data_IF_983128958360
#
_entry.id   IF_983128958360
#
_cell.length_a   1.000
_cell.length_b   1.000
_cell.length_c   1.000
_cell.angle_alpha   90.00
_cell.angle_beta   90.00
_cell.angle_gamma   90.00
#
_symmetry.space_group_name_H-M   'P 1'
#
loop_
_entity.id
_entity.type
_entity.pdbx_description
1 polymer ?
#
# COMPACT_ATOMS: atom_id res chain seq x y z
N UNK A 1 -17.99 -5.47 3.89
CA UNK A 1 -17.33 -6.65 4.16
C UNK A 1 -16.98 -6.00 5.92
N UNK A 2 -17.84 -6.37 6.57
CA UNK A 2 -17.13 -6.49 8.23
C UNK A 2 -16.09 -6.26 8.61
N UNK A 3 -15.00 -5.40 9.81
CA UNK A 3 -13.87 -5.94 10.10
C UNK A 3 -13.68 -7.45 10.61
N UNK A 4 -12.68 -7.60 10.18
CA UNK A 4 -12.22 -9.10 11.20
C UNK A 4 -12.43 -9.41 12.41
N UNK A 5 -12.07 -8.20 13.28
CA UNK A 5 -12.25 -7.81 14.61
C UNK A 5 -13.58 -8.18 15.12
N UNK A 6 -14.91 -7.91 14.15
CA UNK A 6 -16.16 -7.99 14.57
C UNK A 6 -16.64 -9.81 14.01
N UNK A 7 -15.48 -10.26 12.94
CA UNK A 7 -16.19 -11.80 12.68
C UNK A 7 -16.74 -12.49 13.92
N UNK A 8 -17.79 -13.10 13.77
CA UNK A 8 -18.73 -14.58 14.54
C UNK A 8 -17.80 -15.62 14.43
N UNK A 9 -17.93 -16.59 15.18
CA UNK A 9 -17.54 -17.79 15.04
C UNK A 9 -17.70 -18.42 13.72
N UNK A 10 -18.95 -18.41 13.25
CA UNK A 10 -19.53 -19.07 12.12
C UNK A 10 -18.76 -18.40 10.86
N UNK A 11 -18.41 -17.12 10.74
CA UNK A 11 -17.31 -16.20 10.01
C UNK A 11 -16.20 -16.91 10.04
N UNK A 12 -15.66 -17.12 10.72
CA UNK A 12 -14.14 -17.41 11.13
C UNK A 12 -14.02 -19.18 10.61
N UNK A 13 -15.44 -19.76 11.26
CA UNK A 13 -15.11 -21.41 10.45
C UNK A 13 -15.73 -21.60 8.64
N UNK A 14 -15.91 -19.85 8.36
CA UNK A 14 -16.34 -20.12 6.98
C UNK A 14 -14.90 -19.30 6.11
N UNK A 15 -14.25 -18.60 6.77
CA UNK A 15 -12.62 -18.16 6.51
C UNK A 15 -11.97 -20.16 6.38
N UNK A 16 -11.38 -20.42 7.14
CA UNK A 16 -11.29 -21.77 7.78
C UNK A 16 -11.35 -22.65 6.47
N UNK A 17 -12.62 -22.57 5.85
CA UNK A 17 -13.08 -23.04 4.41
C UNK A 17 -12.36 -22.84 3.02
N UNK A 18 -11.99 -21.83 3.11
CA UNK A 18 -11.04 -21.00 2.07
C UNK A 18 -9.84 -21.31 2.27
N UNK A 19 -8.95 -21.86 3.13
CA UNK A 19 -7.83 -22.56 3.43
C UNK A 19 -7.78 -23.74 2.51
N UNK A 20 -6.36 -24.46 2.82
CA UNK A 20 -5.76 -26.03 2.29
C UNK A 20 -6.67 -26.76 2.98
N UNK A 21 -7.11 -27.91 1.90
CA UNK A 21 -7.95 -28.96 2.65
C UNK A 21 -7.58 -29.98 3.93
N UNK A 22 -6.02 -29.64 4.03
CA UNK A 22 -5.36 -30.09 5.36
C UNK A 22 -5.48 -29.48 6.77
N UNK A 23 -6.11 -28.44 6.19
CA UNK A 23 -6.43 -27.02 7.60
C UNK A 23 -7.53 -27.01 7.75
N UNK A 24 -8.62 -27.69 7.16
CA UNK A 24 -10.36 -27.20 7.15
C UNK A 24 -10.59 -27.91 7.95
N UNK A 25 -10.13 -29.51 8.52
CA UNK A 25 -10.42 -30.43 9.54
C UNK A 25 -10.36 -29.93 10.85
N UNK A 26 -9.53 -28.89 11.05
CA UNK A 26 -9.76 -28.09 12.56
C UNK A 26 -11.23 -26.97 12.87
N UNK A 27 -11.90 -26.66 11.55
CA UNK A 27 -12.16 -25.76 11.78
C UNK A 27 -13.78 -26.12 12.93
N UNK A 28 -14.34 -27.05 13.13
CA UNK A 28 -15.12 -27.25 14.09
C UNK A 28 -14.86 -27.47 15.43
N UNK A 29 -13.48 -27.73 16.05
CA UNK A 29 -12.68 -27.23 16.95
C UNK A 29 -12.82 -25.26 17.07
N UNK A 30 -12.25 -24.65 16.17
CA UNK A 30 -12.47 -23.13 16.59
C UNK A 30 -14.08 -23.17 16.72
N UNK A 31 -15.07 -23.53 15.63
CA UNK A 31 -16.36 -23.32 15.96
C UNK A 31 -16.72 -24.04 17.84
N UNK A 32 -16.34 -24.92 17.74
CA UNK A 32 -16.51 -25.29 19.33
C UNK A 32 -16.24 -24.44 20.60
N UNK A 33 -15.02 -23.89 20.28
CA UNK A 33 -14.05 -22.91 21.16
C UNK A 33 -14.95 -21.89 20.77
N UNK A 34 -15.43 -21.33 19.92
CA UNK A 34 -16.08 -20.00 20.31
C UNK A 34 -15.09 -18.66 19.70
N UNK A 35 -14.11 -19.37 18.63
CA UNK A 35 -13.28 -18.34 18.50
C UNK A 35 -13.77 -17.13 17.51
N UNK A 36 -13.84 -16.21 17.71
CA UNK A 36 -14.13 -14.70 17.00
C UNK A 36 -13.20 -14.66 16.26
N UNK A 37 -13.52 -13.58 15.57
CA UNK A 37 -12.24 -12.87 14.58
C UNK A 37 -10.86 -12.14 15.38
N UNK A 38 -11.49 -11.42 16.50
CA UNK A 38 -10.40 -11.13 17.32
C UNK A 38 -9.45 -11.69 18.14
N UNK A 39 -9.75 -12.92 18.32
CA UNK A 39 -9.34 -14.20 18.97
C UNK A 39 -8.32 -15.02 18.12
N UNK A 40 -8.86 -14.98 16.38
CA UNK A 40 -8.20 -15.18 15.65
C UNK A 40 -6.98 -14.52 15.29
N UNK A 41 -6.78 -13.14 15.28
CA UNK A 41 -5.56 -12.12 14.99
C UNK A 41 -4.66 -12.80 15.80
N UNK A 42 -4.74 -13.01 17.34
CA UNK A 42 -4.34 -12.73 18.34
C UNK A 42 -3.88 -14.70 18.68
N UNK A 43 -3.92 -15.74 17.81
CA UNK A 43 -3.54 -16.89 17.88
C UNK A 43 -1.98 -17.08 17.89
N UNK A 44 -1.18 -17.82 18.35
CA UNK A 44 -0.14 -18.01 18.85
C UNK A 44 -0.42 -19.73 18.56
N UNK A 45 1.46 -19.87 18.88
CA UNK A 45 1.54 -21.62 18.69
C UNK A 45 1.06 -22.44 19.67
N UNK A 46 0.98 -21.83 21.24
CA UNK A 46 0.73 -22.73 22.27
C UNK A 46 -1.15 -22.87 22.20
N UNK A 47 -1.86 -21.55 21.27
CA UNK A 47 -3.24 -21.78 21.74
C UNK A 47 -4.06 -22.54 20.42
N UNK A 48 -2.90 -22.51 19.62
CA UNK A 48 -3.35 -23.77 18.49
C UNK A 48 -3.14 -25.05 19.13
N UNK A 49 -2.11 -25.52 19.83
CA UNK A 49 -2.01 -26.42 20.56
C UNK A 49 -3.43 -26.91 21.47
N UNK A 50 -3.76 -26.11 22.58
CA UNK A 50 -5.01 -26.02 22.83
C UNK A 50 -6.24 -26.45 21.84
N UNK A 51 -6.29 -25.70 20.76
CA UNK A 51 -7.17 -26.17 19.90
C UNK A 51 -7.02 -27.49 19.45
N UNK A 52 -6.04 -27.99 19.56
CA UNK A 52 -5.87 -29.65 18.72
C UNK A 52 -4.92 -29.13 17.70
N UNK A 53 -4.41 -28.43 17.21
CA UNK A 53 -3.11 -28.12 16.09
C UNK A 53 -1.66 -28.55 16.76
N UNK A 54 -1.88 -29.84 16.66
CA UNK A 54 -0.52 -30.13 17.57
C UNK A 54 0.74 -30.30 16.21
N UNK A 55 0.73 -30.57 14.51
CA UNK A 55 1.51 -30.64 14.03
C UNK A 55 2.15 -29.34 13.89
N UNK A 56 3.34 -28.72 14.10
CA UNK A 56 4.13 -28.23 13.96
C UNK A 56 3.84 -27.22 12.42
N UNK A 57 3.98 -28.23 11.36
CA UNK A 57 3.64 -27.73 9.98
C UNK A 57 2.10 -26.93 10.15
N UNK A 58 1.21 -27.36 10.39
CA UNK A 58 -0.15 -26.98 10.59
C UNK A 58 -0.34 -25.75 11.21
N UNK A 59 0.18 -25.47 12.27
CA UNK A 59 0.64 -24.47 13.08
C UNK A 59 1.24 -23.51 12.18
N UNK A 60 2.16 -23.48 11.34
CA UNK A 60 2.77 -22.66 10.74
C UNK A 60 2.14 -21.89 9.53
N UNK A 61 0.93 -23.23 8.75
CA UNK A 61 0.49 -22.88 7.85
C UNK A 61 -0.99 -21.79 8.20
N UNK A 62 -1.48 -22.08 9.54
CA UNK A 62 -2.39 -21.18 10.07
C UNK A 62 -1.90 -20.09 10.57
N UNK A 63 -0.72 -19.90 10.81
CA UNK A 63 -0.68 -18.67 11.31
C UNK A 63 0.24 -17.73 10.26
N UNK A 64 1.07 -18.48 8.89
CA UNK A 64 1.47 -17.53 7.74
C UNK A 64 -0.52 -17.14 7.26
N UNK A 65 -1.64 -17.89 7.51
CA UNK A 65 -2.84 -17.31 6.68
C UNK A 65 -2.84 -16.07 7.56
N UNK A 66 -2.93 -16.39 9.14
CA UNK A 66 -3.75 -15.44 10.08
C UNK A 66 -2.71 -13.76 10.14
N UNK A 67 -1.51 -13.98 9.55
CA UNK A 67 -0.51 -13.04 9.40
C UNK A 67 -1.06 -11.79 8.01
N UNK A 68 -1.17 -13.01 7.11
CA UNK A 68 -1.86 -12.72 6.14
C UNK A 68 -3.34 -11.83 6.24
N UNK A 69 -4.50 -12.38 6.95
CA UNK A 69 -5.56 -12.09 7.19
C UNK A 69 -5.44 -10.62 8.32
N UNK A 70 -4.14 -10.50 8.86
CA UNK A 70 -4.30 -9.37 9.76
C UNK A 70 -3.40 -8.06 8.79
N UNK A 71 -2.15 -8.61 7.83
CA UNK A 71 -1.89 -7.96 6.77
C UNK A 71 -2.85 -7.39 5.79
N UNK A 72 -4.09 -7.93 5.18
CA UNK A 72 -5.17 -7.61 4.89
C UNK A 72 -6.26 -6.54 5.89
N UNK A 73 -6.50 -6.82 7.21
CA UNK A 73 -7.17 -6.09 7.84
C UNK A 73 -6.80 -4.88 8.36
N UNK A 74 -5.14 -4.91 8.38
CA UNK A 74 -4.69 -3.33 8.99
C UNK A 74 -4.52 -2.72 7.52
N UNK A 75 -4.63 -3.07 6.56
CA UNK A 75 -4.68 -2.57 5.52
C UNK A 75 -6.34 -1.77 4.86
N UNK A 76 -7.24 -2.03 5.40
CA UNK A 76 -8.05 -1.87 5.33
C UNK A 76 -8.77 -0.47 5.56
N UNK A 77 -8.22 -0.24 7.16
CA UNK A 77 -7.67 0.93 7.82
C UNK A 77 -6.67 1.88 8.18
N UNK A 78 -5.65 1.02 7.72
CA UNK A 78 -4.58 1.81 7.81
C UNK A 78 -4.10 1.88 6.08
N UNK A 79 -4.48 3.15 5.85
CA UNK A 79 -3.06 3.65 4.23
C UNK A 79 -2.53 2.83 3.16
N UNK A 80 -3.08 2.04 2.37
CA UNK A 80 -2.88 1.60 1.30
C UNK A 80 -1.85 2.63 0.15
N UNK A 81 -1.33 1.87 -0.82
CA UNK A 81 -0.33 2.35 -2.14
C UNK A 81 -1.16 3.45 -2.79
N UNK A 82 -1.83 3.00 -3.21
CA UNK A 82 -2.95 4.12 -3.22
C UNK A 82 -3.47 5.31 -2.79
N UNK A 83 -3.88 4.97 -1.15
CA UNK A 83 -4.01 6.05 -0.38
C UNK A 83 -2.59 7.53 -0.10
N UNK A 84 -1.77 6.30 -0.65
CA UNK A 84 -0.53 7.30 -0.36
C UNK A 84 0.03 7.59 -1.25
N UNK A 85 -0.16 7.27 -2.45
CA UNK A 85 -0.12 8.05 -3.84
C UNK A 85 -1.15 9.25 -3.95
N UNK A 86 -2.27 8.76 -3.25
CA UNK A 86 -2.94 10.16 -3.58
C UNK A 86 -2.37 11.34 -2.60
N UNK A 87 -2.22 11.18 -1.71
CA UNK A 87 -1.56 12.43 -0.27
C UNK A 87 0.12 13.22 -0.96
N UNK A 88 0.41 12.06 -1.84
CA UNK A 88 1.49 12.37 -2.54
C UNK A 88 1.21 13.37 -3.41
N UNK A 89 0.09 13.22 -4.29
CA UNK A 89 -0.64 14.03 -5.64
C UNK A 89 -1.06 15.12 -4.40
N UNK A 90 -1.97 15.25 -3.59
CA UNK A 90 -2.58 16.52 -2.84
C UNK A 90 -1.29 17.67 -2.46
N UNK A 91 -0.66 16.76 -2.18
CA UNK A 91 1.36 17.81 -1.99
C UNK A 91 1.78 18.41 -2.99
N UNK A 92 1.90 17.53 -4.20
CA UNK A 92 2.24 18.06 -5.49
C UNK A 92 1.60 19.11 -6.06
N UNK A 93 0.00 19.21 -5.73
CA UNK A 93 -0.62 20.26 -6.63
C UNK A 93 -0.69 21.45 -6.03
N UNK A 94 -0.25 21.34 -4.29
CA UNK A 94 -0.62 22.21 -3.32
C UNK A 94 0.46 23.13 -3.70
N UNK A 95 1.82 22.16 -4.02
CA UNK A 95 3.06 22.98 -4.04
C UNK A 95 2.97 23.88 -5.18
N UNK A 96 2.19 23.24 -6.50
CA UNK A 96 2.26 24.07 -7.61
C UNK A 96 1.55 24.84 -7.19
N UNK A 97 0.50 24.53 -6.70
CA UNK A 97 -0.22 25.94 -7.19
C UNK A 97 0.50 27.56 -5.81
N UNK A 98 0.70 27.19 -4.71
CA UNK A 98 1.48 28.16 -4.48
C UNK A 98 2.50 28.77 -4.83
N UNK A 99 3.43 27.72 -5.77
CA UNK A 99 4.36 28.46 -6.78
C UNK A 99 3.90 29.37 -7.79
N UNK A 100 2.51 29.00 -8.12
CA UNK A 100 1.99 29.76 -9.41
C UNK A 100 1.36 31.41 -8.78
N UNK A 101 0.81 31.12 -7.33
CA UNK A 101 0.05 32.42 -6.53
C UNK A 101 1.59 33.69 -6.07
N UNK A 102 2.53 33.14 -5.87
CA UNK A 102 3.92 33.40 -5.56
C UNK A 102 4.73 34.42 -6.82
N UNK A 103 3.70 34.08 -8.20
CA UNK A 103 4.17 34.62 -9.83
C UNK A 103 3.55 35.93 -10.24
N UNK A 104 2.31 36.16 -9.42
CA UNK A 104 1.65 37.50 -9.20
C UNK A 104 1.69 39.19 -8.95
N UNK A 105 2.01 38.65 -8.05
CA UNK A 105 2.65 39.63 -7.14
C UNK A 105 4.36 40.26 -6.92
N UNK A 106 4.07 42.05 -7.41
CA UNK A 106 5.06 42.54 -7.50
C UNK A 106 5.66 42.98 -6.43
N UNK A 107 5.28 42.87 -4.99
CA UNK A 107 5.83 43.85 -4.01
C UNK A 107 6.68 42.32 -2.90
N UNK A 108 6.28 41.01 -3.24
CA UNK A 108 7.23 40.25 -2.53
C UNK A 108 8.20 39.68 -3.49
N UNK A 109 8.38 39.84 -4.12
CA UNK A 109 9.94 39.63 -5.25
C UNK A 109 11.65 40.39 -4.31
N UNK A 110 10.94 41.45 -3.47
CA UNK A 110 12.12 42.11 -2.93
C UNK A 110 12.19 41.36 -1.36
N UNK A 111 11.09 40.74 -0.47
CA UNK A 111 11.70 39.82 0.29
C UNK A 111 11.90 38.27 0.60
N UNK A 112 11.41 37.87 -1.17
CA UNK A 112 12.02 36.59 -1.31
C UNK A 112 13.26 36.20 -1.74
N UNK A 113 14.06 37.35 -1.31
CA UNK A 113 15.60 37.14 -2.38
C UNK A 113 16.84 36.33 -1.31
N UNK A 114 16.30 35.86 -0.49
CA UNK A 114 17.33 35.11 0.44
C UNK A 114 17.03 33.67 0.97
N UNK A 115 15.58 33.54 1.35
CA UNK A 115 15.09 31.98 1.37
C UNK A 115 13.67 31.87 0.49
N UNK A 116 13.73 30.42 0.21
CA UNK A 116 12.09 29.90 0.03
C UNK A 116 11.68 30.63 1.17
N UNK A 117 9.97 30.96 0.66
CA UNK A 117 9.07 31.40 1.07
C UNK A 117 8.33 29.63 2.39
N UNK A 118 8.56 30.21 3.53
CA UNK A 118 8.35 29.34 4.55
C UNK A 118 6.75 28.43 4.24
N UNK A 119 5.98 28.44 4.00
CA UNK A 119 4.75 28.11 3.11
C UNK A 119 5.15 27.02 2.08
N UNK A 120 6.16 27.34 1.49
CA UNK A 120 6.72 26.01 0.21
C UNK A 120 7.77 25.41 0.71
N UNK A 121 8.12 25.75 1.88
CA UNK A 121 9.37 24.62 2.60
C UNK A 121 8.23 23.42 2.86
N UNK A 122 6.87 24.13 3.76
CA UNK A 122 6.24 23.23 4.53
C UNK A 122 5.47 22.27 3.25
N UNK A 123 5.17 22.58 2.21
CA UNK A 123 4.91 21.76 1.00
C UNK A 123 5.68 20.75 0.58
N UNK A 124 7.26 21.59 0.67
CA UNK A 124 8.07 20.44 0.17
C UNK A 124 8.02 19.20 1.66
N UNK A 125 8.43 19.38 2.87
CA UNK A 125 8.83 18.58 4.03
C UNK A 125 7.01 17.43 3.71
N UNK A 126 5.72 18.13 3.24
CA UNK A 126 5.03 17.20 3.21
C UNK A 126 4.45 16.24 2.07
N UNK A 127 5.12 16.74 1.00
CA UNK A 127 6.01 15.78 -0.37
C UNK A 127 7.14 14.66 0.26
N UNK A 128 8.10 14.80 0.97
CA UNK A 128 9.20 14.23 1.13
C UNK A 128 8.39 13.26 1.96
N UNK A 129 7.52 13.70 3.17
CA UNK A 129 6.70 12.50 4.34
C UNK A 129 5.75 11.89 3.32
N UNK A 130 5.29 12.35 2.94
CA UNK A 130 4.09 11.29 1.94
C UNK A 130 4.59 10.14 1.04
N UNK A 131 5.71 10.40 0.17
CA UNK A 131 6.68 10.22 -0.76
C UNK A 131 7.89 8.69 0.08
N UNK A 132 7.90 9.15 1.52
CA UNK A 132 8.03 7.95 2.77
C UNK A 132 7.61 6.40 2.75
N UNK A 133 6.12 7.32 2.11
CA UNK A 133 5.12 6.35 3.04
C UNK A 133 4.39 5.02 1.86
N UNK A 134 4.87 5.43 0.80
CA UNK A 134 5.15 5.08 -0.98
C UNK A 134 6.20 4.70 -1.11
N UNK A 135 7.69 5.12 -0.72
CA UNK A 135 8.88 4.21 -0.74
C UNK A 135 8.84 2.94 0.30
N UNK A 136 8.29 3.05 1.36
CA UNK A 136 7.93 1.86 2.30
C UNK A 136 7.03 0.83 1.33
N UNK A 137 5.72 1.25 0.69
CA UNK A 137 5.01 0.02 0.12
C UNK A 137 5.90 -0.60 -1.20
N UNK A 138 6.56 0.46 -1.82
CA UNK A 138 6.99 -0.39 -2.99
C UNK A 138 8.67 -1.29 -3.02
N UNK A 139 9.08 -0.76 -1.15
CA UNK A 139 9.73 -1.54 -0.67
C UNK A 139 9.90 -2.75 -0.48
N UNK A 140 7.79 -3.73 -0.49
CA UNK A 140 7.67 -4.65 -0.02
C UNK A 140 7.58 -5.30 -1.70
N UNK A 141 7.52 -4.95 -2.59
CA UNK A 141 7.16 -5.02 -4.24
C UNK A 141 8.60 -5.24 -5.02
N UNK A 142 9.51 -5.86 -4.37
CA UNK A 142 11.36 -6.22 -4.89
C UNK A 142 11.02 -7.14 -6.10
N UNK A 143 9.70 -7.76 -5.91
CA UNK A 143 10.06 -9.59 -6.97
C UNK A 143 9.29 -8.74 -8.51
N UNK A 144 9.00 -7.40 -8.60
CA UNK A 144 8.32 -6.64 -9.91
C UNK A 144 9.25 -5.56 -10.38
N UNK A 145 9.88 -5.82 -11.52
CA UNK A 145 11.11 -4.98 -11.63
C UNK A 145 10.09 -3.04 -12.04
N UNK A 146 9.15 -2.58 -12.95
CA UNK A 146 8.79 -1.62 -12.73
C UNK A 146 8.50 -0.70 -11.32
N UNK A 147 8.36 -1.86 -10.48
CA UNK A 147 7.92 -0.88 -9.07
C UNK A 147 9.71 -0.86 -8.31
N UNK A 148 10.42 -1.54 -8.23
CA UNK A 148 12.04 -1.33 -8.44
C UNK A 148 12.40 0.02 -9.20
N UNK A 149 12.24 -0.05 -9.98
CA UNK A 149 12.56 0.82 -11.05
C UNK A 149 11.87 2.31 -10.68
N UNK A 150 10.38 2.07 -10.20
CA UNK A 150 9.79 3.21 -9.50
C UNK A 150 10.02 3.76 -8.38
N UNK A 151 10.94 2.68 -7.09
CA UNK A 151 11.46 3.27 -6.49
C UNK A 151 12.64 3.56 -6.50
N UNK A 152 13.25 3.33 -6.72
CA UNK A 152 14.45 4.36 -7.71
C UNK A 152 14.55 5.48 -8.00
N UNK A 153 13.84 5.76 -8.72
CA UNK A 153 13.14 6.97 -9.66
C UNK A 153 12.54 7.59 -8.29
N UNK A 154 11.53 7.50 -7.25
CA UNK A 154 11.12 8.10 -6.03
C UNK A 154 12.05 8.81 -5.11
N UNK A 155 12.88 7.65 -4.55
CA UNK A 155 13.95 8.35 -4.21
C UNK A 155 14.87 9.73 -4.20
N UNK A 156 15.16 9.24 -5.95
CA UNK A 156 16.02 10.27 -6.69
C UNK A 156 15.22 11.88 -6.49
N UNK A 157 13.97 11.70 -6.70
CA UNK A 157 12.80 12.84 -6.72
C UNK A 157 13.25 13.38 -4.78
N UNK A 158 13.30 13.07 -3.98
CA UNK A 158 13.12 12.87 -2.58
C UNK A 158 14.90 13.52 -2.13
N UNK A 159 15.82 13.05 -3.05
CA UNK A 159 16.94 13.61 -2.68
C UNK A 159 17.07 14.94 -3.18
N UNK A 160 16.89 15.15 -4.93
CA UNK A 160 16.89 16.66 -5.44
C UNK A 160 15.95 17.39 -4.86
N UNK A 161 14.99 17.07 -4.31
CA UNK A 161 13.84 18.19 -3.35
C UNK A 161 14.51 18.48 -1.91
N UNK A 162 15.29 17.68 -1.11
CA UNK A 162 15.75 17.97 -0.36
C UNK A 162 17.42 18.45 -0.31
N UNK A 163 17.48 18.36 -1.35
CA UNK A 163 18.77 19.22 -2.09
C UNK A 163 18.45 21.10 -2.16
N UNK A 164 17.39 21.13 -2.98
CA UNK A 164 16.94 22.29 -3.23
C UNK A 164 16.09 23.24 -2.11
N UNK A 165 15.20 22.43 -1.17
CA UNK A 165 15.26 22.83 0.11
C UNK A 165 16.57 22.86 0.75
N UNK A 166 17.52 22.67 0.93
CA UNK A 166 19.01 23.03 1.85
C UNK A 166 19.98 24.33 0.77
N UNK A 167 19.84 24.92 -0.22
CA UNK A 167 19.84 25.26 -1.18
C UNK A 167 19.62 27.43 -0.95
N UNK A 168 20.42 28.16 -1.49
CA UNK A 168 19.92 29.73 -1.25
C UNK A 168 18.83 30.39 -2.94
N UNK A 169 17.92 30.30 -2.91
CA UNK A 169 16.63 30.26 -3.57
C UNK A 169 16.58 30.71 -4.86
N UNK A 170 18.16 32.06 -5.65
CA UNK A 170 18.11 32.85 -6.78
C UNK A 170 17.80 31.93 -7.94
N UNK A 171 17.93 30.57 -8.06
CA UNK A 171 17.65 30.07 -9.63
C UNK A 171 16.56 28.77 -9.32
N UNK A 172 16.09 28.46 -8.56
CA UNK A 172 15.60 27.13 -8.28
C UNK A 172 14.13 27.44 -8.26
N UNK A 173 13.15 27.94 -8.92
CA UNK A 173 11.64 28.36 -9.28
C UNK A 173 11.08 27.41 -10.23
N UNK A 174 12.25 27.48 -11.23
CA UNK A 174 12.29 26.37 -12.14
C UNK A 174 12.65 24.88 -12.09
N UNK A 175 13.75 24.75 -11.11
CA UNK A 175 14.06 23.73 -11.17
C UNK A 175 13.37 22.74 -10.27
N UNK A 176 12.43 23.15 -9.48
CA UNK A 176 11.37 22.58 -8.27
C UNK A 176 9.62 22.89 -9.39
N UNK A 177 9.77 23.18 -10.00
CA UNK A 177 8.74 23.11 -11.30
C UNK A 177 9.20 22.00 -11.74
N UNK A 178 10.55 21.60 -12.51
CA UNK A 178 10.66 20.46 -12.86
C UNK A 178 10.55 19.20 -12.52
N UNK A 179 10.77 19.43 -10.68
CA UNK A 179 11.12 18.39 -10.26
C UNK A 179 9.44 17.77 -10.05
N UNK A 180 8.34 18.65 -9.65
CA UNK A 180 6.85 18.77 -9.22
C UNK A 180 6.37 18.15 -10.82
N UNK A 181 6.72 18.39 -11.99
CA UNK A 181 5.69 18.42 -12.88
C UNK A 181 6.21 16.50 -12.92
N UNK A 182 7.73 16.08 -13.00
CA UNK A 182 8.36 15.10 -13.53
C UNK A 182 7.46 13.96 -12.33
N UNK A 183 7.41 14.53 -11.20
CA UNK A 183 7.39 14.16 -9.63
C UNK A 183 5.25 13.55 -10.21
N UNK A 184 4.98 14.40 -11.16
CA UNK A 184 3.60 14.29 -11.02
C UNK A 184 2.97 13.26 -12.40
N UNK A 185 4.04 13.29 -13.06
CA UNK A 185 4.17 12.16 -14.49
C UNK A 185 4.27 10.94 -13.83
N UNK A 186 5.47 11.02 -12.83
CA UNK A 186 5.83 9.62 -12.20
C UNK A 186 4.21 9.41 -11.75
N UNK A 187 4.11 10.04 -10.76
CA UNK A 187 2.14 10.04 -9.93
C UNK A 187 1.45 9.08 -10.92
N UNK A 188 0.81 9.78 -12.33
CA UNK A 188 0.69 9.22 -13.29
C UNK A 188 0.69 7.94 -14.13
N UNK A 189 1.99 7.10 -13.01
CA UNK A 189 2.32 5.83 -13.51
C UNK A 189 1.66 5.04 -12.67
N UNK A 190 1.18 5.45 -11.28
CA UNK A 190 0.15 4.77 -10.00
C UNK A 190 -0.93 5.30 -10.63
N UNK A 191 -1.77 5.62 -11.54
CA UNK A 191 -2.97 6.11 -11.94
C UNK A 191 -3.29 4.70 -11.57
N UNK A 192 -4.86 4.37 -11.31
CA UNK A 192 -6.08 3.22 -11.13
C UNK A 192 -5.98 2.35 -12.49
N UNK A 193 -6.20 3.18 -13.97
CA UNK A 193 -5.70 3.08 -14.81
C UNK A 193 -4.84 2.08 -15.23
N UNK A 194 -3.66 2.13 -14.92
CA UNK A 194 -2.00 1.44 -15.23
C UNK A 194 -2.06 0.39 -13.94
N UNK A 195 -2.19 0.85 -13.25
CA UNK A 195 -1.59 -0.46 -12.14
C UNK A 195 -3.31 -1.85 -12.28
N UNK A 196 -4.41 -1.35 -13.21
CA UNK A 196 -5.16 -2.55 -13.38
C UNK A 196 -4.91 -3.47 -14.42
N UNK A 197 -3.52 -2.99 -15.59
CA UNK A 197 -3.36 -3.50 -16.76
C UNK A 197 -1.40 -4.35 -16.18
N UNK A 198 -1.16 -3.81 -14.85
CA UNK A 198 -0.19 -4.71 -14.05
C UNK A 198 -1.06 -5.71 -13.56
N UNK A 199 -0.33 -7.29 -13.56
CA UNK A 199 -0.74 -8.39 -12.98
C UNK A 199 -0.53 -8.19 -11.13
N UNK A 200 -0.94 -7.01 -11.09
CA UNK A 200 -0.86 -6.58 -9.57
C UNK A 200 -1.91 -6.32 -8.52
N UNK A 201 -3.26 -7.30 -9.18
CA UNK A 201 -4.50 -7.28 -8.41
C UNK A 201 -4.43 -6.85 -7.02
N UNK A 202 -3.15 -6.83 -6.23
CA UNK A 202 -2.88 -7.07 -5.03
C UNK A 202 -2.42 -5.22 -4.60
N UNK A 203 -2.46 -4.65 -5.53
CA UNK A 203 -2.27 -3.27 -5.58
C UNK A 203 -3.85 -2.12 -5.65
N UNK A 204 -4.93 -3.05 -5.95
CA UNK A 204 -6.15 -2.08 -6.51
C UNK A 204 -7.22 -2.98 -5.51
N UNK A 205 -7.12 -3.96 -4.77
CA UNK A 205 -7.77 -4.45 -3.89
C UNK A 205 -7.00 -4.79 -2.47
N UNK A 206 -7.81 -4.94 -1.44
CA UNK A 206 -7.22 -5.73 -0.69
C UNK A 206 -7.12 -6.96 -0.52
N UNK A 207 -6.33 -7.93 -0.24
CA UNK A 207 -5.85 -9.47 -0.85
C UNK A 207 -7.36 -10.08 -0.66
N UNK A 208 -8.40 -10.38 -0.74
CA UNK A 208 -9.54 -10.91 -1.00
C UNK A 208 -10.03 -11.24 -2.18
N UNK A 209 -9.07 -11.46 -3.23
CA UNK A 209 -9.29 -12.26 -4.74
C UNK A 209 -8.37 -13.19 -4.82
N UNK A 210 -9.02 -14.53 -5.53
CA UNK A 210 -8.03 -15.56 -5.19
C UNK A 210 -7.40 -15.12 -6.70
N UNK A 211 -6.46 -14.94 -6.83
CA UNK A 211 -5.39 -15.07 -8.13
C UNK A 211 -5.29 -16.78 -8.65
N UNK A 212 -6.37 -17.02 -9.31
CA UNK A 212 -6.51 -18.21 -10.34
C UNK A 212 -6.64 -17.65 -11.68
N UNK A 213 -5.07 -17.92 -11.92
CA UNK A 213 -4.85 -17.97 -13.05
C UNK A 213 -4.72 -19.07 -14.06
N UNK A 214 -5.84 -19.89 -14.30
CA UNK A 214 -6.17 -20.86 -15.64
C UNK A 214 -7.26 -20.63 -16.34
N UNK A 215 -7.16 -20.85 -17.68
CA UNK A 215 -8.27 -20.79 -18.86
C UNK A 215 -8.90 -22.09 -18.59
N UNK A 216 -10.13 -22.20 -18.58
CA UNK A 216 -10.92 -23.30 -18.53
C UNK A 216 -10.37 -23.98 -19.55
N UNK A 217 -9.89 -25.50 -19.15
CA UNK A 217 -9.49 -27.15 -20.22
C UNK A 217 -11.51 -26.92 -20.58
N UNK A 218 -11.50 -27.06 -21.57
CA UNK A 218 -12.50 -27.63 -22.52
C UNK A 218 -12.66 -29.45 -21.90
N UNK A 219 -14.02 -29.47 -21.40
CA UNK A 219 -14.45 -31.19 -21.07
C UNK A 219 -14.14 -32.33 -22.37
N UNK A 220 -13.86 -33.28 -22.47
CA UNK A 220 -13.72 -34.26 -23.37
C UNK A 220 -15.17 -34.65 -23.58
N UNK A 221 -15.41 -34.65 -25.30
CA UNK A 221 -16.76 -35.01 -25.91
C UNK A 221 -16.93 -35.93 -25.83
N UNK A 222 -18.69 -36.49 -25.50
CA UNK A 222 -18.81 -37.93 -25.13
C UNK A 222 -18.88 -38.67 -26.95
N UNK A 223 -17.78 -39.79 -27.21
CA UNK A 223 -17.67 -40.54 -27.65
C UNK A 223 -19.04 -41.43 -28.02
N UNK A 224 -19.85 -41.68 -28.56
CA UNK A 224 -20.38 -42.27 -29.95
C UNK A 224 -19.37 -43.84 -29.27
#
# INVERSE_FOLDING_TARGET
>A
MDPVTSWTPEQVLSWMKGLDDVLQQYGPAFLENGIIGEALLCLSHAKLDDLGVKLLGHQELLLEAIDLLCALHYTTDSENLYKATQKLTSACKALQTGMGLAATGPDRARIARQSLPSELLILIVQILNSARSVLAWLSRLQTYKDFVMARRLLAKFCFDLTQIAEQDYTSEKTELQIVVSILQIFINFFSPRRLHHTTVSILLYPPHLPLTLHPPACPPSPHP
#
